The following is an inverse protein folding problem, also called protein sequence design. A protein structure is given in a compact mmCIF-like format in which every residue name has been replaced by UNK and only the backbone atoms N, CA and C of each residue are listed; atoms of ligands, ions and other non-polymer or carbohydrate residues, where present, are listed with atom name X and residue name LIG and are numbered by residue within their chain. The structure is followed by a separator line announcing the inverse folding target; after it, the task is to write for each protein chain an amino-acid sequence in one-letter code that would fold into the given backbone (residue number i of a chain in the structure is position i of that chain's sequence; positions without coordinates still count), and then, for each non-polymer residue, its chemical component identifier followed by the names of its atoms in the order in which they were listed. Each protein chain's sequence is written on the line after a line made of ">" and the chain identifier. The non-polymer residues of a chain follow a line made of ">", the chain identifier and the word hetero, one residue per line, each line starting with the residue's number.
data_IF_691233121853
#
_entry.id   IF_691233121853
#
_cell.length_a   1.000
_cell.length_b   1.000
_cell.length_c   1.000
_cell.angle_alpha   90.00
_cell.angle_beta   90.00
_cell.angle_gamma   90.00
#
_symmetry.space_group_name_H-M   'P 1'
#
loop_
_entity.id
_entity.type
_entity.pdbx_description
1 polymer ?
#
# COMPACT_ATOMS: atom_id res chain seq x y z
N UNK A 1 65.91 57.66 -17.93
CA UNK A 1 65.83 57.99 -19.40
C UNK A 1 66.51 57.24 -20.07
N UNK A 2 65.83 56.76 -21.19
CA UNK A 2 66.56 55.51 -22.11
C UNK A 2 66.51 54.08 -21.94
N UNK A 3 66.37 53.03 -22.59
CA UNK A 3 65.47 52.72 -23.46
C UNK A 3 65.85 51.21 -23.97
N UNK A 4 64.98 50.18 -24.35
CA UNK A 4 64.92 49.52 -25.73
C UNK A 4 65.66 48.52 -24.75
N UNK A 5 65.24 46.95 -24.43
CA UNK A 5 65.09 46.04 -25.92
C UNK A 5 64.79 45.07 -25.86
N UNK A 6 64.54 44.44 -27.33
CA UNK A 6 64.58 42.58 -27.68
C UNK A 6 63.28 41.76 -27.37
N UNK A 7 62.17 42.09 -28.58
CA UNK A 7 61.93 40.38 -28.91
C UNK A 7 62.88 39.84 -29.91
N UNK A 8 62.68 38.40 -29.60
CA UNK A 8 62.05 37.84 -30.53
C UNK A 8 61.16 36.80 -30.58
N UNK A 9 60.03 36.16 -31.64
CA UNK A 9 59.45 35.18 -32.37
C UNK A 9 59.58 33.96 -31.65
N UNK A 10 58.57 32.99 -32.54
CA UNK A 10 58.23 31.94 -33.00
C UNK A 10 57.19 30.94 -33.33
N UNK A 11 56.97 30.87 -34.95
CA UNK A 11 56.55 30.17 -35.40
C UNK A 11 55.35 29.00 -34.99
N UNK A 12 53.94 29.18 -36.05
CA UNK A 12 53.15 28.60 -37.07
C UNK A 12 52.93 27.26 -36.59
N UNK A 13 51.68 27.23 -37.25
CA UNK A 13 51.05 26.15 -37.68
C UNK A 13 51.61 24.51 -36.86
N UNK A 14 50.32 23.97 -36.40
CA UNK A 14 50.05 22.90 -36.98
C UNK A 14 48.39 22.23 -36.17
N UNK A 15 47.48 21.96 -37.58
CA UNK A 15 46.17 21.36 -37.35
C UNK A 15 46.66 19.47 -37.03
N UNK A 16 45.94 19.35 -36.13
CA UNK A 16 45.80 17.74 -35.74
C UNK A 16 44.41 16.98 -35.35
N UNK A 17 43.29 16.73 -35.49
CA UNK A 17 42.24 15.73 -35.81
C UNK A 17 42.12 14.78 -34.29
N UNK A 18 40.94 15.38 -33.53
CA UNK A 18 40.78 14.42 -32.35
C UNK A 18 40.07 13.05 -32.99
N UNK A 19 40.51 12.13 -33.62
CA UNK A 19 39.87 10.48 -33.56
C UNK A 19 41.03 9.80 -32.36
N UNK A 20 39.93 9.31 -31.40
CA UNK A 20 40.04 8.48 -31.04
C UNK A 20 38.57 8.18 -29.92
N UNK A 21 37.79 7.80 -30.31
CA UNK A 21 37.30 5.55 -30.19
C UNK A 21 37.89 5.76 -28.68
N UNK A 22 36.76 5.39 -28.24
CA UNK A 22 36.51 4.11 -26.72
C UNK A 22 34.92 4.44 -26.26
N UNK A 23 33.55 3.00 -26.70
CA UNK A 23 33.66 1.83 -26.94
C UNK A 23 32.46 1.59 -26.43
N UNK A 24 31.67 0.90 -27.11
CA UNK A 24 30.32 0.16 -27.36
C UNK A 24 30.18 -0.61 -25.86
N UNK A 25 29.42 -0.42 -25.11
CA UNK A 25 28.97 -1.51 -24.30
C UNK A 25 27.42 -1.58 -24.02
N UNK A 26 26.88 -1.91 -25.44
CA UNK A 26 24.94 -2.36 -25.22
C UNK A 26 26.06 -3.97 -25.33
N UNK A 27 24.92 -4.82 -24.32
CA UNK A 27 25.13 -6.23 -23.94
C UNK A 27 25.43 -6.17 -22.28
N UNK A 28 24.59 -6.43 -21.11
CA UNK A 28 24.29 -7.75 -20.75
C UNK A 28 22.70 -7.86 -19.76
N UNK A 29 21.83 -7.87 -20.91
CA UNK A 29 20.76 -8.61 -19.36
C UNK A 29 19.92 -9.19 -20.12
N UNK A 30 19.36 -9.19 -21.07
CA UNK A 30 18.53 -10.07 -22.19
C UNK A 30 19.07 -11.24 -22.76
N UNK A 31 19.67 -12.54 -22.12
CA UNK A 31 19.46 -13.64 -22.35
C UNK A 31 19.10 -15.09 -21.32
N UNK A 32 17.95 -15.24 -21.04
CA UNK A 32 17.59 -16.31 -20.20
C UNK A 32 16.10 -16.29 -20.31
N UNK A 33 15.63 -16.90 -21.72
CA UNK A 33 14.42 -17.30 -22.08
C UNK A 33 14.17 -17.36 -23.67
N UNK A 34 14.63 -18.39 -23.92
CA UNK A 34 14.21 -18.48 -25.37
C UNK A 34 13.78 -20.59 -25.55
N UNK A 35 12.41 -20.54 -25.45
CA UNK A 35 11.72 -21.91 -26.34
C UNK A 35 10.44 -22.07 -26.01
N UNK A 36 9.43 -21.81 -26.66
CA UNK A 36 8.61 -23.05 -27.48
C UNK A 36 7.53 -22.14 -27.98
N UNK A 37 7.02 -22.13 -29.73
CA UNK A 37 6.37 -21.60 -30.12
C UNK A 37 5.27 -22.98 -30.93
N UNK A 38 4.29 -23.02 -30.51
CA UNK A 38 3.22 -23.33 -31.56
C UNK A 38 1.61 -22.86 -31.12
N UNK A 39 1.27 -21.62 -32.38
CA UNK A 39 0.06 -21.61 -31.85
C UNK A 39 -1.08 -22.76 -32.74
N UNK A 40 -1.95 -22.73 -31.94
CA UNK A 40 -3.07 -23.05 -32.08
C UNK A 40 -4.54 -22.41 -32.04
N UNK A 41 -5.17 -22.12 -32.58
CA UNK A 41 -6.41 -21.34 -33.06
C UNK A 41 -7.72 -21.61 -32.69
N UNK A 42 -8.28 -21.62 -31.65
CA UNK A 42 -9.73 -21.96 -31.83
C UNK A 42 -10.88 -21.18 -31.26
N UNK A 43 -11.50 -20.17 -31.49
CA UNK A 43 -12.57 -19.41 -31.21
C UNK A 43 -13.52 -20.10 -30.87
N UNK A 44 -14.37 -19.42 -29.83
CA UNK A 44 -15.62 -20.76 -29.41
C UNK A 44 -16.67 -19.67 -28.44
N UNK A 45 -17.84 -19.21 -28.99
CA UNK A 45 -18.32 -18.78 -28.19
C UNK A 45 -19.00 -18.61 -26.67
N UNK A 46 -18.92 -17.60 -25.90
CA UNK A 46 -19.36 -17.36 -24.25
C UNK A 46 -20.67 -16.76 -23.91
N UNK A 47 -21.61 -17.47 -23.67
CA UNK A 47 -22.88 -17.08 -23.10
C UNK A 47 -22.91 -15.81 -22.06
N UNK A 48 -23.42 -14.58 -22.01
CA UNK A 48 -23.73 -14.24 -21.08
C UNK A 48 -23.76 -14.36 -19.79
N UNK A 49 -23.11 -13.80 -18.88
CA UNK A 49 -22.91 -14.54 -17.44
C UNK A 49 -24.45 -14.39 -16.70
N UNK A 50 -24.90 -15.04 -16.23
CA UNK A 50 -26.11 -15.59 -15.01
C UNK A 50 -25.73 -14.91 -14.12
N UNK A 51 -26.28 -13.75 -13.16
CA UNK A 51 -26.12 -13.27 -11.78
C UNK A 51 -26.54 -14.36 -11.00
N UNK A 52 -25.05 -15.41 -10.23
CA UNK A 52 -25.14 -16.07 -9.67
C UNK A 52 -25.21 -15.88 -8.33
N UNK A 53 -26.78 -15.84 -7.37
CA UNK A 53 -26.93 -16.11 -6.52
C UNK A 53 -26.00 -16.02 -5.02
N UNK A 54 -25.54 -15.30 -4.57
CA UNK A 54 -24.77 -15.59 -3.41
C UNK A 54 -25.21 -16.36 -2.68
N UNK A 55 -24.63 -17.54 -2.13
CA UNK A 55 -24.97 -18.80 -1.35
C UNK A 55 -25.33 -18.29 0.17
N UNK A 56 -26.18 -18.26 0.78
CA UNK A 56 -26.51 -17.58 2.35
C UNK A 56 -25.59 -18.66 3.05
N UNK A 57 -24.73 -17.62 3.63
CA UNK A 57 -24.09 -18.06 4.79
C UNK A 57 -24.81 -18.51 5.96
N UNK A 58 -25.34 -20.18 5.62
CA UNK A 58 -25.72 -20.05 7.44
C UNK A 58 -24.96 -20.48 8.70
N UNK A 59 -24.87 -19.16 9.27
CA UNK A 59 -23.91 -18.90 10.54
C UNK A 59 -24.55 -20.29 11.53
N UNK A 60 -23.61 -20.82 12.43
CA UNK A 60 -24.31 -21.57 13.25
C UNK A 60 -24.96 -21.45 14.76
N UNK A 61 -26.07 -21.78 14.83
CA UNK A 61 -27.06 -21.77 16.06
C UNK A 61 -26.08 -21.85 17.02
N UNK A 62 -25.33 -20.93 17.98
CA UNK A 62 -24.99 -20.63 19.16
C UNK A 62 -23.58 -19.74 19.00
N UNK A 63 -23.71 -18.88 20.02
CA UNK A 63 -22.55 -18.05 20.53
C UNK A 63 -21.79 -19.12 21.40
N UNK A 64 -20.79 -18.96 20.86
CA UNK A 64 -19.29 -20.03 21.45
C UNK A 64 -18.99 -19.05 22.62
N UNK A 65 -18.99 -19.05 23.81
CA UNK A 65 -18.23 -18.46 24.77
C UNK A 65 -16.85 -18.24 24.49
N UNK A 66 -16.53 -16.93 24.83
CA UNK A 66 -15.23 -16.56 24.73
C UNK A 66 -14.49 -17.18 24.69
N UNK A 67 -14.36 -18.35 25.98
CA UNK A 67 -12.85 -19.54 26.22
C UNK A 67 -12.79 -19.91 24.73
N UNK A 68 -13.50 -20.18 24.04
CA UNK A 68 -13.71 -21.29 22.65
C UNK A 68 -12.43 -20.57 21.56
N UNK A 69 -12.25 -19.09 22.03
CA UNK A 69 -11.16 -18.10 20.58
C UNK A 69 -10.04 -18.35 21.51
N UNK A 70 -9.25 -19.46 20.72
CA UNK A 70 -7.99 -19.97 21.25
C UNK A 70 -6.99 -18.66 20.83
N UNK A 71 -6.93 -17.77 19.60
CA UNK A 71 -6.48 -17.22 18.88
C UNK A 71 -6.42 -15.64 18.93
N UNK A 72 -5.45 -15.14 19.44
CA UNK A 72 -5.14 -13.36 19.50
C UNK A 72 -4.41 -12.65 19.06
N UNK A 73 -4.44 -11.89 18.06
CA UNK A 73 -3.36 -10.89 17.37
C UNK A 73 -4.20 -9.68 17.88
N UNK A 74 -2.82 -8.94 17.35
CA UNK A 74 -3.01 -7.06 17.21
C UNK A 74 -1.92 -6.84 15.66
N UNK A 75 -2.89 -5.89 15.25
CA UNK A 75 -2.54 -6.02 13.59
C UNK A 75 -2.03 -4.03 13.50
N UNK A 76 -1.37 -3.78 12.59
CA UNK A 76 -1.49 -2.46 12.36
C UNK A 76 -1.33 -2.56 10.64
N UNK A 77 -2.34 -2.05 10.11
CA UNK A 77 -2.67 -2.16 8.68
C UNK A 77 -3.15 -0.82 8.31
N UNK A 78 -2.28 -0.91 6.67
CA UNK A 78 -2.47 0.24 6.01
C UNK A 78 -3.09 -0.43 5.00
N UNK A 79 -4.64 0.09 4.66
CA UNK A 79 -5.43 -0.03 3.48
C UNK A 79 -5.31 1.00 2.32
N UNK A 80 -5.53 0.75 1.08
CA UNK A 80 -5.55 1.67 0.02
C UNK A 80 -7.05 2.09 -0.26
N UNK A 81 -7.33 3.07 -0.88
CA UNK A 81 -8.81 3.53 -0.68
C UNK A 81 -9.95 2.12 -1.61
N UNK A 82 -9.29 1.17 -1.98
CA UNK A 82 -10.46 0.27 -2.62
C UNK A 82 -10.74 -0.63 -1.41
N UNK A 83 -9.38 -1.32 -0.77
CA UNK A 83 -9.69 -1.52 0.61
C UNK A 83 -10.80 -1.26 1.56
N UNK A 84 -10.29 0.20 1.44
CA UNK A 84 -11.05 0.88 2.84
C UNK A 84 -12.79 0.64 2.44
N UNK A 85 -13.19 1.10 0.90
CA UNK A 85 -14.38 0.92 0.42
C UNK A 85 -15.17 -0.77 0.64
N UNK A 86 -14.34 -1.54 0.72
CA UNK A 86 -14.73 -3.08 0.77
C UNK A 86 -14.74 -3.77 2.03
N UNK A 87 -14.24 -2.68 3.26
CA UNK A 87 -14.32 -3.08 4.50
C UNK A 87 -15.72 -1.69 5.27
N UNK A 88 -16.68 -1.24 4.72
CA UNK A 88 -17.62 -0.85 4.86
C UNK A 88 -17.26 -0.26 5.93
N UNK A 89 -16.22 0.72 5.98
CA UNK A 89 -15.55 1.44 6.88
C UNK A 89 -16.40 3.21 7.15
N UNK A 90 -17.33 3.51 7.75
CA UNK A 90 -17.96 4.63 7.28
C UNK A 90 -17.03 5.79 7.05
N UNK A 91 -16.96 6.22 5.92
CA UNK A 91 -16.53 7.07 5.61
C UNK A 91 -17.40 8.53 5.53
N UNK A 92 -16.38 9.51 6.83
CA UNK A 92 -16.98 10.51 7.62
C UNK A 92 -17.22 11.65 6.16
N UNK A 93 -18.36 11.50 5.61
CA UNK A 93 -18.90 12.73 4.96
C UNK A 93 -18.23 13.56 3.63
N UNK A 94 -16.78 13.37 2.98
CA UNK A 94 -16.10 14.11 2.68
C UNK A 94 -15.65 13.10 0.91
N UNK A 95 -16.40 13.94 0.03
CA UNK A 95 -15.45 13.51 -1.20
C UNK A 95 -13.93 13.50 -1.32
N UNK A 96 -13.14 12.25 -1.69
CA UNK A 96 -11.96 12.00 -1.91
C UNK A 96 -11.33 12.59 -2.62
N UNK A 97 -10.28 13.97 -2.35
CA UNK A 97 -9.32 14.53 -3.10
C UNK A 97 -8.03 14.75 -2.42
N UNK A 98 -6.99 14.28 -2.83
CA UNK A 98 -5.88 14.06 -2.61
C UNK A 98 -5.21 12.99 -1.60
N UNK A 99 -4.09 12.76 -1.31
CA UNK A 99 -3.50 11.46 -0.80
C UNK A 99 -3.84 11.18 0.89
N UNK A 100 -5.12 10.06 0.80
CA UNK A 100 -5.97 9.80 1.84
C UNK A 100 -5.38 8.23 2.02
N UNK A 101 -4.72 8.04 3.43
CA UNK A 101 -5.10 6.64 3.19
C UNK A 101 -5.93 6.25 4.19
N UNK A 102 -6.42 5.11 4.36
CA UNK A 102 -7.14 4.36 5.61
C UNK A 102 -5.83 4.15 6.28
N UNK A 103 -5.38 3.71 7.42
CA UNK A 103 -4.93 3.00 8.72
C UNK A 103 -5.85 2.62 9.84
N UNK A 104 -5.85 0.72 9.79
CA UNK A 104 -6.09 0.41 11.78
C UNK A 104 -5.26 -0.32 12.45
N UNK A 105 -5.38 0.26 13.27
CA UNK A 105 -5.00 -0.38 14.52
C UNK A 105 -6.04 -1.95 15.14
N UNK A 106 -5.55 -3.09 14.73
CA UNK A 106 -6.60 -4.20 15.23
C UNK A 106 -6.40 -5.03 16.22
N UNK A 107 -7.38 -5.21 17.00
CA UNK A 107 -7.43 -6.14 18.05
C UNK A 107 -8.36 -7.39 17.36
N UNK A 108 -8.01 -8.61 17.10
CA UNK A 108 -8.74 -9.88 17.34
C UNK A 108 -8.52 -10.72 18.26
N UNK A 109 -9.77 -11.68 18.37
CA UNK A 109 -9.79 -12.87 18.85
C UNK A 109 -10.66 -13.59 18.39
N UNK A 110 -10.33 -14.80 18.12
CA UNK A 110 -10.94 -15.93 16.75
C UNK A 110 -10.87 -17.07 17.28
N UNK A 111 -11.58 -17.94 16.78
CA UNK A 111 -11.40 -19.52 16.55
C UNK A 111 -11.10 -19.70 14.93
N UNK A 112 -10.85 -20.61 14.06
CA UNK A 112 -10.50 -21.20 12.76
C UNK A 112 -11.72 -22.08 12.50
N UNK A 113 -12.34 -21.63 11.73
CA UNK A 113 -13.70 -22.99 11.08
C UNK A 113 -13.37 -23.05 10.03
N UNK A 114 -13.46 -24.36 9.93
CA UNK A 114 -13.59 -25.10 8.12
C UNK A 114 -15.12 -24.90 7.75
N UNK A 115 -15.08 -24.22 6.65
CA UNK A 115 -16.18 -24.00 5.87
C UNK A 115 -16.12 -25.76 5.01
N UNK A 116 -17.88 -25.95 5.00
CA UNK A 116 -18.10 -26.85 3.59
C UNK A 116 -17.34 -27.14 2.70
N UNK A 117 -16.68 -26.12 2.34
CA UNK A 117 -15.75 -26.25 0.83
C UNK A 117 -14.05 -26.10 1.17
N UNK A 118 -14.14 -26.72 2.75
CA UNK A 118 -12.64 -26.61 2.90
C UNK A 118 -11.80 -25.31 3.28
N UNK A 119 -12.20 -24.03 2.83
CA UNK A 119 -11.67 -23.03 3.55
C UNK A 119 -11.71 -22.97 4.92
N UNK A 120 -10.54 -22.28 5.09
CA UNK A 120 -10.81 -21.51 6.92
C UNK A 120 -11.23 -20.16 7.08
N UNK A 121 -12.35 -20.28 7.66
CA UNK A 121 -12.98 -19.19 8.21
C UNK A 121 -12.32 -18.47 9.79
N UNK A 122 -11.89 -17.36 10.29
CA UNK A 122 -11.78 -16.85 11.76
C UNK A 122 -12.64 -16.32 12.01
N UNK A 123 -13.71 -16.72 12.68
CA UNK A 123 -15.12 -16.68 13.54
C UNK A 123 -14.10 -16.03 14.67
N UNK A 124 -14.97 -15.06 14.94
CA UNK A 124 -14.45 -14.05 16.54
C UNK A 124 -15.09 -12.57 16.55
N UNK A 125 -14.47 -11.63 17.78
CA UNK A 125 -14.29 -10.98 17.71
C UNK A 125 -13.46 -9.43 17.39
N UNK A 126 -13.67 -8.29 17.11
CA UNK A 126 -12.82 -7.99 16.87
C UNK A 126 -12.99 -6.11 17.64
N UNK A 127 -11.50 -5.51 17.76
CA UNK A 127 -11.81 -4.00 18.15
C UNK A 127 -10.82 -3.67 16.98
N UNK A 128 -11.17 -2.67 16.29
CA UNK A 128 -10.80 -1.96 15.00
C UNK A 128 -10.68 -0.58 15.92
N UNK A 129 -9.90 0.20 15.59
CA UNK A 129 -9.78 1.71 15.71
C UNK A 129 -8.94 2.17 13.89
N UNK A 130 -10.04 2.75 13.62
CA UNK A 130 -9.66 3.04 11.91
C UNK A 130 -9.13 4.85 11.77
N UNK A 131 -8.47 5.30 11.39
CA UNK A 131 -7.87 6.35 11.11
C UNK A 131 -7.56 6.65 9.54
N UNK A 132 -8.32 7.88 9.07
CA UNK A 132 -8.15 8.19 8.28
C UNK A 132 -7.35 9.48 7.99
N UNK A 133 -6.51 9.38 7.05
CA UNK A 133 -5.66 9.99 7.38
C UNK A 133 -5.43 11.05 5.95
N UNK A 134 -5.25 12.35 6.12
CA UNK A 134 -5.47 12.89 4.72
C UNK A 134 -3.95 13.49 4.98
N UNK A 135 -2.91 13.16 4.07
CA UNK A 135 -1.62 14.09 4.51
C UNK A 135 -1.88 15.22 3.60
N UNK A 136 -1.45 16.03 4.27
CA UNK A 136 -1.06 17.82 3.90
C UNK A 136 0.57 18.01 3.29
N UNK A 137 1.17 16.68 3.65
CA UNK A 137 2.54 16.76 3.03
C UNK A 137 3.34 15.99 2.81
N UNK A 138 4.30 15.88 1.61
CA UNK A 138 4.79 14.41 0.88
C UNK A 138 5.16 13.60 2.17
N UNK A 139 5.90 14.47 3.16
CA UNK A 139 6.71 13.68 4.70
C UNK A 139 6.05 13.21 6.00
N UNK A 140 4.78 13.19 5.57
CA UNK A 140 4.16 12.50 6.56
C UNK A 140 4.13 10.79 6.82
N UNK A 141 4.64 10.90 8.03
CA UNK A 141 5.18 9.57 7.99
C UNK A 141 3.61 8.43 9.05
N UNK A 142 3.20 7.31 8.70
CA UNK A 142 2.15 6.98 7.98
C UNK A 142 2.89 5.11 8.71
N UNK A 143 3.50 4.98 9.21
CA UNK A 143 4.05 3.56 9.66
C UNK A 143 3.74 2.47 10.83
N UNK A 144 3.59 3.95 11.59
CA UNK A 144 2.88 3.51 13.07
C UNK A 144 1.94 4.32 13.68
N UNK A 145 1.17 4.61 14.80
CA UNK A 145 0.35 5.04 15.45
C UNK A 145 0.91 6.36 15.71
N UNK A 146 2.50 6.09 16.60
CA UNK A 146 3.23 6.89 16.84
C UNK A 146 3.51 8.48 16.23
N UNK A 147 3.99 7.90 14.92
CA UNK A 147 4.18 9.16 13.73
C UNK A 147 3.26 9.59 13.13
N UNK A 148 1.81 8.84 13.13
CA UNK A 148 0.75 9.27 12.61
C UNK A 148 0.40 10.52 13.52
N UNK A 149 0.07 9.92 14.63
CA UNK A 149 -0.27 11.41 16.17
C UNK A 149 0.95 12.30 16.34
N UNK A 150 2.34 11.97 16.11
CA UNK A 150 3.23 13.51 15.63
C UNK A 150 2.86 14.34 14.53
N UNK A 151 2.87 13.31 13.17
CA UNK A 151 2.40 14.30 12.31
C UNK A 151 0.93 14.87 12.00
N UNK A 152 0.26 14.26 12.76
CA UNK A 152 -1.15 15.36 13.16
C UNK A 152 -0.57 16.49 13.92
N UNK A 153 0.51 16.29 15.15
CA UNK A 153 0.22 17.44 16.15
C UNK A 153 1.21 18.62 15.40
N UNK A 154 2.12 18.33 14.02
CA UNK A 154 2.86 18.75 13.64
C UNK A 154 2.30 19.67 12.17
N UNK A 155 1.07 19.67 12.13
CA UNK A 155 0.04 19.66 10.77
C UNK A 155 0.26 19.12 9.78
N UNK A 156 1.31 18.24 9.56
CA UNK A 156 2.11 17.57 8.21
C UNK A 156 0.70 16.56 8.05
N UNK A 157 -0.44 16.02 8.47
CA UNK A 157 -1.77 15.38 8.29
C UNK A 157 -2.76 16.06 9.27
N UNK A 158 -4.38 15.24 8.64
CA UNK A 158 -5.00 15.43 9.16
C UNK A 158 -5.60 14.44 9.49
N UNK A 159 -5.50 14.09 10.95
CA UNK A 159 -6.31 12.37 11.27
C UNK A 159 -7.60 12.63 11.69
N UNK A 160 -8.70 11.65 11.32
CA UNK A 160 -9.87 11.21 12.12
C UNK A 160 -9.64 9.80 12.80
N UNK A 161 -10.63 9.58 13.65
CA UNK A 161 -10.56 8.56 14.74
C UNK A 161 -11.94 8.17 14.35
N UNK A 162 -11.91 6.60 14.56
CA UNK A 162 -12.79 5.74 14.78
C UNK A 162 -12.79 4.94 15.34
N UNK A 163 -13.75 3.86 16.36
CA UNK A 163 -13.56 2.58 16.93
C UNK A 163 -14.55 2.10 16.31
N UNK A 164 -14.70 1.16 16.25
CA UNK A 164 -15.28 -0.23 15.45
C UNK A 164 -15.21 -1.08 16.82
N UNK A 165 -16.69 -1.68 16.94
CA UNK A 165 -16.24 -3.40 17.83
C UNK A 165 -17.02 -3.81 16.93
N UNK A 166 -17.07 -5.36 16.38
CA UNK A 166 -17.32 -6.23 15.97
C UNK A 166 -17.41 -7.56 16.43
N UNK A 167 -18.57 -8.15 16.37
CA UNK A 167 -19.06 -9.29 16.98
C UNK A 167 -19.08 -9.64 18.67
N UNK A 168 -19.09 -8.79 19.11
CA UNK A 168 -19.42 -8.39 20.72
C UNK A 168 -19.88 -6.41 20.84
N UNK A 169 -21.42 -6.85 21.98
CA UNK A 169 -21.85 -5.73 22.48
C UNK A 169 -22.37 -5.55 24.03
N UNK A 170 -22.28 -4.68 24.21
CA UNK A 170 -22.76 -3.96 25.83
C UNK A 170 -22.96 -2.92 25.90
N UNK A 171 -24.03 -2.47 26.72
CA UNK A 171 -23.94 -0.86 27.26
C UNK A 171 -22.70 -0.63 27.64
N UNK A 172 -21.53 -1.01 28.39
CA UNK A 172 -20.11 -0.63 29.06
C UNK A 172 -19.49 -0.09 28.13
N UNK A 173 -19.60 -1.16 27.04
CA UNK A 173 -18.85 -0.86 25.33
C UNK A 173 -19.09 0.06 24.62
N UNK A 174 -20.65 0.79 24.38
CA UNK A 174 -21.55 1.26 24.12
C UNK A 174 -20.55 2.93 24.59
N UNK A 175 -20.71 2.59 25.75
CA UNK A 175 -20.29 4.34 26.64
C UNK A 175 -18.51 4.41 27.06
N UNK A 176 -17.74 3.27 26.70
CA UNK A 176 -16.48 3.15 26.44
C UNK A 176 -16.06 3.76 25.17
N UNK A 177 -17.01 3.77 24.11
CA UNK A 177 -16.66 4.43 22.87
C UNK A 177 -16.11 6.10 22.94
N UNK A 178 -15.11 6.79 22.43
CA UNK A 178 -15.08 7.95 22.28
C UNK A 178 -16.28 8.77 21.54
N UNK A 179 -16.66 10.27 22.34
CA UNK A 179 -17.92 10.73 22.28
C UNK A 179 -17.72 11.38 20.83
N UNK A 180 -18.65 12.06 20.08
CA UNK A 180 -18.21 13.27 18.65
C UNK A 180 -17.21 14.30 18.94
N UNK A 181 -17.09 14.55 19.84
CA UNK A 181 -16.30 15.83 20.41
C UNK A 181 -14.71 15.26 20.38
N UNK A 182 -14.22 14.26 20.66
CA UNK A 182 -13.08 13.50 20.04
C UNK A 182 -12.71 12.99 18.47
N UNK A 183 -12.51 13.88 17.82
CA UNK A 183 -12.58 13.90 16.57
C UNK A 183 -10.84 13.80 15.97
N UNK A 184 -10.33 14.49 16.47
CA UNK A 184 -9.50 14.46 15.82
C UNK A 184 -8.38 14.09 16.67
N UNK A 185 -7.53 13.42 15.71
CA UNK A 185 -6.14 12.19 16.39
C UNK A 185 -5.01 13.07 16.27
N UNK A 186 -4.13 12.99 17.63
CA UNK A 186 -2.93 13.87 17.52
C UNK A 186 -2.29 13.41 19.05
N UNK A 187 -0.87 13.78 19.28
CA UNK A 187 -0.04 13.48 20.61
C UNK A 187 -1.30 13.32 21.46
N UNK A 188 -1.65 14.12 22.18
CA UNK A 188 -2.68 14.68 23.06
C UNK A 188 -3.95 13.47 23.05
N UNK A 189 -4.43 13.19 21.94
CA UNK A 189 -5.30 12.07 21.63
C UNK A 189 -4.98 10.96 21.91
N UNK A 190 -3.94 10.74 21.15
CA UNK A 190 -3.22 9.24 21.39
C UNK A 190 -3.75 8.39 22.29
N UNK A 191 -3.28 8.65 23.46
CA UNK A 191 -3.20 7.85 24.76
C UNK A 191 -4.56 7.11 25.00
N UNK A 192 -6.13 8.72 24.66
CA UNK A 192 -7.19 8.10 24.93
C UNK A 192 -7.82 7.05 24.13
N UNK A 193 -7.13 7.22 22.89
CA UNK A 193 -8.21 6.27 21.94
C UNK A 193 -7.66 4.57 22.40
N UNK A 194 -5.67 4.51 22.42
CA UNK A 194 -5.54 3.19 23.23
C UNK A 194 -6.24 3.32 24.80
N UNK A 195 -6.35 3.71 25.41
CA UNK A 195 -7.28 3.75 26.72
C UNK A 195 -8.94 3.44 25.99
N UNK A 196 -9.23 3.95 25.41
CA UNK A 196 -10.48 3.38 24.71
C UNK A 196 -10.53 2.29 24.28
N UNK A 197 -9.35 1.81 23.23
CA UNK A 197 -9.07 0.36 22.99
C UNK A 197 -9.07 -1.00 23.72
N UNK A 198 -8.20 -0.49 24.80
CA UNK A 198 -7.82 -1.13 26.20
C UNK A 198 -8.89 -1.69 27.03
N UNK A 199 -9.96 -0.64 27.13
CA UNK A 199 -10.76 -0.60 27.56
C UNK A 199 -11.97 -1.49 27.41
N UNK A 200 -12.26 -1.26 26.02
CA UNK A 200 -13.33 -2.43 25.12
C UNK A 200 -13.09 -3.27 25.42
N UNK A 201 -11.50 -3.67 24.86
CA UNK A 201 -11.17 -5.28 25.28
C UNK A 201 -11.22 -5.94 26.55
N UNK A 202 -11.04 -5.22 27.60
CA UNK A 202 -10.72 -5.32 29.21
C UNK A 202 -12.57 -6.03 29.17
N UNK A 203 -13.76 -5.21 28.45
CA UNK A 203 -14.92 -5.19 28.35
C UNK A 203 -15.74 -6.39 27.74
N UNK A 204 -14.74 -6.87 26.61
CA UNK A 204 -14.82 -7.71 25.83
C UNK A 204 -15.44 -9.16 26.68
N UNK A 205 -14.08 -9.43 27.98
CA UNK A 205 -13.85 -10.34 28.34
C UNK A 205 -15.21 -10.54 29.54
N UNK A 206 -15.87 -9.72 29.85
CA UNK A 206 -16.48 -9.81 31.18
C UNK A 206 -17.95 -10.60 30.86
N UNK A 207 -18.36 -11.42 31.63
CA UNK A 207 -19.96 -11.67 31.57
C UNK A 207 -20.65 -11.26 31.10
N UNK A 208 -21.20 -10.27 31.43
CA UNK A 208 -22.17 -9.25 30.89
C UNK A 208 -21.90 -8.54 29.66
N UNK A 209 -21.17 -9.18 28.64
CA UNK A 209 -20.90 -8.85 27.33
C UNK A 209 -21.59 -10.08 26.02
N UNK A 210 -22.37 -9.28 25.66
CA UNK A 210 -23.14 -9.96 24.47
C UNK A 210 -22.29 -10.55 23.05
N UNK A 211 -21.68 -11.74 23.23
CA UNK A 211 -20.58 -11.93 21.97
C UNK A 211 -21.46 -12.70 21.12
N UNK A 212 -21.47 -12.07 20.05
CA UNK A 212 -22.47 -12.45 18.41
C UNK A 212 -20.78 -12.76 17.58
N UNK A 213 -20.54 -13.89 17.54
CA UNK A 213 -19.13 -13.82 17.08
C UNK A 213 -19.45 -13.70 15.40
N UNK A 214 -18.55 -12.91 14.57
CA UNK A 214 -18.45 -12.55 12.92
C UNK A 214 -17.83 -13.17 12.36
N UNK A 215 -18.11 -13.86 11.20
CA UNK A 215 -16.33 -14.02 10.13
C UNK A 215 -15.48 -12.33 10.29
N UNK A 216 -14.52 -12.55 11.03
CA UNK A 216 -13.16 -11.50 10.99
C UNK A 216 -12.87 -11.84 9.40
N UNK A 217 -13.59 -11.01 8.38
CA UNK A 217 -13.02 -11.12 6.97
C UNK A 217 -11.41 -10.62 6.99
N UNK A 218 -10.35 -11.88 7.35
CA UNK A 218 -9.68 -11.49 6.77
C UNK A 218 -9.34 -10.83 5.80
N UNK A 219 -8.86 -9.82 5.37
CA UNK A 219 -8.97 -9.17 3.73
C UNK A 219 -7.57 -10.58 3.32
N UNK A 220 -8.65 -11.07 2.30
CA UNK A 220 -8.16 -11.82 1.35
C UNK A 220 -7.50 -10.53 0.99
N UNK A 221 -6.31 -9.51 0.73
CA UNK A 221 -5.85 -8.99 0.43
C UNK A 221 -5.71 -9.60 -0.93
N UNK A 222 -6.76 -8.60 -1.81
CA UNK A 222 -6.87 -9.02 -3.46
C UNK A 222 -5.83 -9.37 -4.01
N UNK A 223 -4.61 -9.70 -3.14
CA UNK A 223 -3.12 -9.85 -3.30
C UNK A 223 -2.46 -10.66 -2.12
N UNK A 224 -3.12 -12.05 -2.44
CA UNK A 224 -1.76 -13.52 -1.90
C UNK A 224 -0.88 -13.03 -3.24
N UNK A 225 -0.88 -11.49 -3.58
CA UNK A 225 0.68 -11.50 -4.14
C UNK A 225 1.82 -11.86 -3.22
N UNK A 226 2.38 -12.98 -3.63
CA UNK A 226 3.61 -13.38 -3.17
C UNK A 226 4.12 -12.45 -2.59
N UNK A 227 4.88 -11.94 -1.64
CA UNK A 227 5.61 -11.08 -1.05
C UNK A 227 6.83 -10.34 -1.75
N UNK A 228 7.59 -11.85 -2.57
CA UNK A 228 8.78 -12.03 -3.65
C UNK A 228 7.75 -11.19 -4.52
N UNK A 229 6.45 -11.54 -5.34
CA UNK A 229 6.08 -10.40 -6.23
C UNK A 229 5.88 -8.94 -5.87
N UNK A 230 5.60 -8.74 -4.74
CA UNK A 230 5.48 -7.12 -4.80
C UNK A 230 6.86 -6.73 -4.40
N UNK A 231 7.71 -7.26 -4.19
CA UNK A 231 8.98 -6.38 -4.27
C UNK A 231 9.63 -6.31 -5.28
N UNK A 232 9.57 -7.43 -6.51
CA UNK A 232 9.51 -7.52 -7.54
C UNK A 232 9.26 -6.39 -8.38
N UNK A 233 7.80 -6.32 -8.03
CA UNK A 233 7.05 -5.31 -9.05
C UNK A 233 7.81 -3.39 -8.30
N UNK A 234 7.67 -3.62 -6.75
CA UNK A 234 8.29 -2.21 -6.24
C UNK A 234 9.94 -2.22 -7.09
N UNK A 235 10.59 -2.65 -7.64
CA UNK A 235 12.05 -3.19 -8.15
C UNK A 235 11.62 -2.43 -9.14
N UNK A 236 10.54 -3.13 -9.75
CA UNK A 236 10.87 -2.91 -11.27
C UNK A 236 10.31 -1.45 -11.46
N UNK A 237 9.06 -1.06 -11.04
CA UNK A 237 8.31 0.19 -10.60
C UNK A 237 9.47 1.05 -10.59
N UNK A 238 10.36 1.00 -9.54
CA UNK A 238 11.09 2.44 -8.74
C UNK A 238 12.57 2.19 -10.63
N UNK A 239 12.84 1.23 -11.14
CA UNK A 239 14.07 1.15 -11.51
C UNK A 239 13.34 1.55 -13.18
N UNK A 240 12.01 1.69 -13.60
CA UNK A 240 11.37 2.59 -14.91
C UNK A 240 11.20 4.15 -14.62
N UNK A 241 11.16 4.71 -13.02
CA UNK A 241 10.88 5.66 -12.31
C UNK A 241 12.16 6.71 -12.67
N UNK A 242 13.23 5.49 -12.19
CA UNK A 242 14.56 5.97 -12.28
C UNK A 242 15.17 6.32 -13.53
N UNK A 243 14.82 5.95 -14.58
CA UNK A 243 15.19 5.96 -16.14
C UNK A 243 14.29 7.00 -16.72
N UNK A 244 13.42 7.53 -15.93
CA UNK A 244 12.49 8.50 -16.53
C UNK A 244 11.39 8.27 -16.65
N UNK A 245 10.94 6.87 -17.45
CA UNK A 245 9.88 6.13 -17.89
C UNK A 245 8.42 6.73 -17.20
N UNK A 246 7.65 7.02 -18.61
CA UNK A 246 6.09 7.33 -18.09
C UNK A 246 5.59 5.92 -17.68
N UNK A 247 4.52 6.23 -16.85
CA UNK A 247 3.62 5.07 -16.17
C UNK A 247 2.75 4.48 -17.36
N UNK A 248 2.33 5.26 -18.64
CA UNK A 248 2.24 4.34 -19.93
C UNK A 248 3.39 3.27 -20.84
N UNK A 249 4.51 3.76 -20.50
CA UNK A 249 5.67 2.94 -20.99
C UNK A 249 6.24 1.80 -19.86
N UNK A 250 5.97 1.99 -18.57
CA UNK A 250 6.41 1.20 -18.02
C UNK A 250 5.00 -0.16 -17.67
N UNK A 251 3.62 0.59 -18.34
CA UNK A 251 2.95 -0.29 -18.46
C UNK A 251 2.90 -1.40 -19.72
N UNK A 252 3.36 -0.45 -20.45
CA UNK A 252 3.38 -1.41 -22.13
C UNK A 252 4.60 -2.20 -21.58
N UNK A 253 5.33 -2.12 -20.94
CA UNK A 253 7.00 -2.78 -20.72
C UNK A 253 6.38 -4.12 -19.84
N UNK A 254 5.52 -4.20 -18.90
CA UNK A 254 5.16 -5.04 -18.21
C UNK A 254 5.50 -6.32 -18.82
N UNK A 255 6.02 -7.70 -18.24
CA UNK A 255 5.51 -8.36 -18.40
C UNK A 255 4.53 -9.56 -18.71
N UNK A 256 3.95 -10.46 -19.68
CA UNK A 256 3.24 -10.86 -20.31
C UNK A 256 2.97 -12.26 -19.24
N UNK A 257 2.37 -11.84 -17.80
CA UNK A 257 2.51 -12.85 -17.28
C UNK A 257 1.10 -13.74 -16.65
N UNK A 258 0.67 -14.69 -15.41
CA UNK A 258 -0.59 -15.04 -15.15
C UNK A 258 -1.02 -14.10 -14.51
N UNK A 259 -0.05 -13.28 -13.52
CA UNK A 259 -0.10 -12.47 -12.83
C UNK A 259 -0.45 -10.81 -12.93
N UNK A 260 -0.06 -10.61 -14.46
CA UNK A 260 0.11 -9.42 -15.06
C UNK A 260 -0.89 -8.16 -14.38
N UNK A 261 -2.39 -8.31 -14.42
CA UNK A 261 -3.00 -7.64 -13.81
C UNK A 261 -2.69 -6.69 -12.53
N UNK A 262 -2.42 -8.26 -11.59
CA UNK A 262 -1.68 -7.55 -10.63
C UNK A 262 -0.64 -6.79 -10.44
N UNK A 263 0.38 -7.14 -11.41
CA UNK A 263 1.63 -6.18 -11.21
C UNK A 263 1.34 -5.19 -11.83
N UNK A 264 -0.04 -4.73 -12.64
CA UNK A 264 -0.33 -3.60 -13.88
C UNK A 264 -0.85 -3.00 -12.69
N UNK A 265 -1.50 -3.36 -11.67
CA UNK A 265 -2.22 -2.32 -10.19
C UNK A 265 -1.12 -2.00 -9.36
N UNK A 266 -0.88 -2.61 -8.83
CA UNK A 266 0.83 -2.26 -8.21
C UNK A 266 1.67 -1.47 -9.36
N UNK A 267 2.22 -1.40 -10.22
CA UNK A 267 2.77 -0.32 -10.33
C UNK A 267 2.43 1.13 -11.07
N UNK A 268 0.79 0.74 -11.48
CA UNK A 268 0.01 1.77 -11.03
C UNK A 268 0.18 2.76 -9.38
N UNK A 269 -0.14 1.94 -8.79
CA UNK A 269 -0.18 2.49 -7.32
C UNK A 269 1.47 2.96 -6.72
N UNK A 270 2.62 2.49 -7.48
CA UNK A 270 3.47 3.15 -6.85
C UNK A 270 3.80 4.20 -7.79
N UNK A 271 3.61 4.24 -9.25
CA UNK A 271 3.57 5.65 -9.61
C UNK A 271 2.24 6.80 -9.15
N UNK A 272 1.52 6.41 -8.85
CA UNK A 272 0.64 7.33 -7.75
C UNK A 272 1.15 8.03 -6.59
N UNK A 273 1.38 7.12 -6.19
CA UNK A 273 2.17 7.13 -4.79
C UNK A 273 3.84 8.20 -4.85
N UNK A 274 4.45 7.24 -5.33
CA UNK A 274 5.70 7.59 -5.52
C UNK A 274 6.13 8.86 -6.16
N UNK A 275 5.53 8.62 -7.81
CA UNK A 275 5.77 9.86 -8.53
C UNK A 275 5.03 11.50 -8.38
N UNK A 276 3.95 11.01 -7.73
CA UNK A 276 2.44 11.82 -7.80
C UNK A 276 1.87 12.54 -9.15
N UNK A 277 1.87 11.20 -9.68
CA UNK A 277 1.44 11.71 -10.89
C UNK A 277 -0.14 10.78 -11.02
N UNK A 278 -0.93 11.54 -11.14
CA UNK A 278 -2.52 11.26 -12.02
C UNK A 278 -3.01 10.11 -12.38
N UNK A 279 -3.95 9.12 -11.82
CA UNK A 279 -3.94 8.14 -13.05
C UNK A 279 -4.50 7.98 -14.20
N UNK A 280 -5.28 9.87 -14.96
CA UNK A 280 -5.14 10.24 -15.68
C UNK A 280 -4.64 10.63 -16.63
N UNK A 281 -3.05 10.78 -15.84
CA UNK A 281 -1.76 11.51 -16.41
C UNK A 281 -1.15 10.53 -17.06
N UNK A 282 -1.23 9.69 -17.76
CA UNK A 282 -0.60 7.95 -17.98
C UNK A 282 0.83 8.68 -18.88
N UNK A 283 0.94 9.21 -19.90
CA UNK A 283 1.88 10.13 -20.46
C UNK A 283 3.00 10.93 -19.75
N UNK A 284 2.75 11.66 -18.39
CA UNK A 284 2.98 12.17 -17.87
C UNK A 284 5.03 11.93 -17.04
N UNK A 285 5.79 12.31 -17.87
CA UNK A 285 6.98 12.11 -17.03
C UNK A 285 7.22 12.87 -15.78
N UNK A 286 7.86 11.39 -15.09
CA UNK A 286 8.49 11.63 -13.63
C UNK A 286 9.03 12.95 -13.53
N UNK A 287 8.77 14.06 -12.60
CA UNK A 287 9.85 14.85 -12.62
C UNK A 287 11.53 14.42 -12.19
N UNK A 288 12.34 15.44 -12.73
CA UNK A 288 13.74 15.04 -12.93
C UNK A 288 14.46 14.77 -11.01
N UNK A 289 13.54 15.13 -9.35
CA UNK A 289 13.60 14.84 -8.41
C UNK A 289 13.23 13.59 -7.73
N UNK A 290 12.19 13.15 -8.40
CA UNK A 290 11.49 11.91 -8.03
C UNK A 290 12.76 11.06 -9.14
N UNK A 291 12.93 11.47 -10.23
CA UNK A 291 14.23 10.41 -10.72
C UNK A 291 15.03 10.19 -10.04
N UNK A 292 15.58 11.30 -9.24
CA UNK A 292 16.77 10.66 -8.61
C UNK A 292 16.76 10.38 -7.35
N UNK A 293 15.41 10.34 -6.53
CA UNK A 293 15.02 9.57 -5.60
C UNK A 293 14.73 8.12 -5.95
N UNK A 294 14.37 8.24 -7.02
CA UNK A 294 14.00 6.35 -7.46
C UNK A 294 15.60 5.77 -7.69
N UNK A 295 16.66 6.81 -8.71
CA UNK A 295 17.93 5.87 -8.50
C UNK A 295 18.72 5.90 -7.41
N UNK A 296 18.46 6.33 -6.22
CA UNK A 296 18.99 6.28 -4.85
C UNK A 296 18.19 5.24 -3.93
N UNK A 297 16.96 4.84 -4.36
CA UNK A 297 16.51 3.72 -3.94
C UNK A 297 16.52 2.40 -4.34
N UNK A 298 16.80 2.43 -5.70
CA UNK A 298 17.75 1.25 -6.45
C UNK A 298 18.97 0.97 -6.29
N UNK A 299 19.84 2.13 -6.17
CA UNK A 299 21.24 1.80 -5.34
C UNK A 299 21.18 1.19 -4.29
N UNK A 300 20.46 1.62 -3.39
CA UNK A 300 20.37 0.96 -1.66
C UNK A 300 19.73 -0.65 -1.98
N UNK A 301 18.55 -0.82 -3.15
CA UNK A 301 18.50 -2.17 -3.23
C UNK A 301 19.34 -3.11 -3.70
N UNK A 302 20.34 -2.33 -4.43
CA UNK A 302 20.74 -3.33 -5.43
C UNK A 302 22.40 -3.26 -4.21
N UNK A 303 23.39 -2.49 -3.46
CA UNK A 303 24.04 -2.86 -2.02
C UNK A 303 23.75 -3.79 -0.88
N UNK A 304 22.46 -3.95 -0.76
CA UNK A 304 22.10 -4.85 0.53
C UNK A 304 21.80 -6.12 -0.05
N UNK A 305 21.59 -6.62 -1.50
CA UNK A 305 21.40 -7.69 -1.88
C UNK A 305 22.97 -8.30 -2.21
#
# INVERSE_FOLDING_TARGET
>A
MNDADKSPKVIVASSFPMQARVATRRSTLAALAASILVPGNARADAPAPTLSSTPAIVLPDRPSPLDDFTNDQVQFTAYSLKQAAALDVPFFGSKYSGSQQLVAYEWKRWVDRKTKSGSVEHVGVAVQLFLRVRKLDANARTSSLSFLAASATLGHAQVDAHIRVRGASSAAISMALPGPSTTTFNVESFQTWLDAVNKIKALILRPETHINPVVLIEPKTSRDVDPLLEHAVVAYGLAKIADGETLAEALDDLPETSDREARRALVIDLYLDFAGIESTELDREPSDHVVQRAKRYVDEMVNDA
#
